data_IF_536615573947
#
_entry.id   IF_536615573947
#
_cell.length_a   1.000
_cell.length_b   1.000
_cell.length_c   1.000
_cell.angle_alpha   90.00
_cell.angle_beta   90.00
_cell.angle_gamma   90.00
#
_symmetry.space_group_name_H-M   'P 1'
#
loop_
_entity.id
_entity.type
_entity.pdbx_description
1 polymer ?
#
# COMPACT_ATOMS: atom_id res chain seq x y z
N UNK A 1 54.48 -35.08 9.79
CA UNK A 1 54.32 -35.09 11.18
C UNK A 1 55.52 -34.63 11.78
N UNK A 2 55.68 -33.53 12.52
CA UNK A 2 56.36 -32.84 13.09
C UNK A 2 55.29 -31.87 14.19
N UNK A 3 55.48 -31.81 15.27
CA UNK A 3 54.88 -31.08 15.73
C UNK A 3 55.07 -29.64 16.56
N UNK A 4 54.00 -28.38 16.98
CA UNK A 4 53.87 -27.18 17.11
C UNK A 4 54.39 -27.28 18.36
N UNK A 5 55.38 -25.76 18.86
CA UNK A 5 56.03 -25.52 19.67
C UNK A 5 54.97 -24.57 20.27
N UNK A 6 55.09 -25.23 21.63
CA UNK A 6 54.82 -23.97 22.79
C UNK A 6 55.35 -23.36 23.68
N UNK A 7 55.82 -22.13 23.42
CA UNK A 7 56.38 -21.29 23.85
C UNK A 7 55.47 -19.76 24.27
N UNK A 8 54.71 -19.48 25.51
CA UNK A 8 55.87 -18.71 26.51
C UNK A 8 54.58 -19.10 27.67
N UNK A 9 54.60 -19.28 28.81
CA UNK A 9 54.17 -19.20 29.92
C UNK A 9 55.03 -18.20 30.45
N UNK A 10 54.75 -17.29 31.64
CA UNK A 10 55.13 -16.73 32.66
C UNK A 10 54.15 -16.63 33.44
N UNK A 11 54.39 -17.08 35.30
CA UNK A 11 53.51 -17.34 35.94
C UNK A 11 54.23 -16.10 37.02
N UNK A 12 52.81 -15.75 37.79
CA UNK A 12 53.06 -15.06 39.48
C UNK A 12 53.19 -13.67 39.52
N UNK A 13 53.31 -13.13 40.15
CA UNK A 13 51.34 -12.90 41.20
C UNK A 13 51.88 -11.17 41.48
N UNK A 14 50.29 -10.74 42.14
CA UNK A 14 50.96 -9.54 42.81
C UNK A 14 49.30 -8.93 43.02
N UNK A 15 48.71 -9.63 44.18
CA UNK A 15 47.55 -8.83 44.65
C UNK A 15 47.56 -7.12 44.91
N UNK A 16 46.73 -6.19 44.31
CA UNK A 16 46.83 -4.99 45.28
C UNK A 16 45.52 -4.56 44.82
N UNK A 17 44.40 -4.24 45.77
CA UNK A 17 42.98 -4.01 46.10
C UNK A 17 43.06 -2.33 45.49
N UNK A 18 41.93 -2.21 44.83
CA UNK A 18 41.62 -0.84 44.97
C UNK A 18 40.44 -0.69 43.63
N UNK A 19 38.99 -0.59 44.03
CA UNK A 19 37.90 0.19 43.47
C UNK A 19 37.74 -0.87 42.03
N UNK A 20 36.12 -1.15 42.66
CA UNK A 20 35.17 -1.31 41.67
C UNK A 20 35.01 0.43 41.26
N UNK A 21 35.30 0.56 39.87
CA UNK A 21 34.10 1.42 39.22
C UNK A 21 33.61 0.64 38.07
N UNK A 22 32.63 0.35 37.96
CA UNK A 22 31.85 -0.41 36.60
C UNK A 22 31.35 0.75 35.95
N UNK A 23 31.92 1.06 35.21
CA UNK A 23 31.29 2.21 34.60
C UNK A 23 30.46 1.49 33.89
N UNK A 24 29.06 1.05 34.09
CA UNK A 24 27.93 1.03 32.80
C UNK A 24 27.81 2.19 32.16
N UNK A 25 28.87 2.37 31.07
CA UNK A 25 28.35 3.32 29.51
C UNK A 25 27.01 3.16 29.44
N UNK A 26 25.81 3.77 29.87
CA UNK A 26 24.61 3.74 29.40
C UNK A 26 24.60 3.41 28.03
N UNK A 27 23.97 2.75 27.63
CA UNK A 27 22.94 2.04 26.39
C UNK A 27 22.78 3.22 25.78
N UNK A 28 23.20 4.38 24.85
CA UNK A 28 22.78 5.30 24.06
C UNK A 28 21.51 4.76 23.35
N UNK A 29 20.58 5.87 24.40
CA UNK A 29 19.27 5.37 23.51
C UNK A 29 19.04 5.59 21.99
N UNK A 30 18.75 5.36 20.72
CA UNK A 30 19.02 5.42 19.41
C UNK A 30 18.48 6.36 19.28
N UNK A 31 18.72 7.53 18.41
CA UNK A 31 17.95 8.22 17.98
C UNK A 31 16.26 8.16 17.15
N UNK A 32 15.35 8.66 16.89
CA UNK A 32 14.20 7.84 16.20
C UNK A 32 14.65 8.33 14.75
N UNK A 33 15.50 8.82 14.55
CA UNK A 33 16.27 8.48 12.74
C UNK A 33 17.25 7.34 12.59
N UNK A 34 17.93 7.00 13.84
CA UNK A 34 18.77 6.03 13.88
C UNK A 34 18.18 5.05 13.85
N UNK A 35 16.45 4.67 15.10
CA UNK A 35 15.79 3.22 14.62
C UNK A 35 14.64 3.19 13.58
N UNK A 36 14.65 4.65 12.57
CA UNK A 36 14.49 4.38 11.76
C UNK A 36 14.76 3.94 10.30
N UNK A 37 16.86 4.10 10.05
CA UNK A 37 16.91 3.45 9.32
C UNK A 37 17.61 2.23 9.50
N UNK A 38 17.86 1.62 10.99
CA UNK A 38 17.91 0.84 11.40
C UNK A 38 16.79 -0.50 10.70
N UNK A 39 15.27 -0.14 11.10
CA UNK A 39 14.34 -0.67 10.00
C UNK A 39 14.39 -0.62 8.98
N UNK A 40 14.92 0.48 8.20
CA UNK A 40 14.68 0.24 6.85
C UNK A 40 15.83 -0.88 6.46
N UNK A 41 16.78 -0.64 6.88
CA UNK A 41 18.17 -1.79 6.40
C UNK A 41 17.06 -3.16 6.72
N UNK A 42 16.54 -3.19 7.94
CA UNK A 42 16.08 -4.75 8.34
C UNK A 42 15.17 -5.30 7.42
N UNK A 43 14.44 -4.22 6.49
CA UNK A 43 13.29 -4.65 5.13
C UNK A 43 13.89 -4.68 4.15
N UNK A 44 14.76 -4.08 3.98
CA UNK A 44 15.02 -3.78 2.65
C UNK A 44 15.33 -4.49 1.47
N UNK A 45 15.90 -6.23 2.03
CA UNK A 45 16.05 -7.79 1.34
C UNK A 45 14.27 -8.21 1.11
N UNK A 46 13.56 -7.57 1.50
CA UNK A 46 11.74 -8.44 2.03
C UNK A 46 10.72 -7.55 1.21
N UNK A 47 11.07 -6.08 1.11
CA UNK A 47 10.38 -5.56 0.62
C UNK A 47 10.89 -5.09 -0.75
N UNK A 48 10.14 -4.49 -1.85
CA UNK A 48 10.19 -3.73 -2.95
C UNK A 48 9.84 -2.76 -2.83
N UNK A 49 9.80 -2.19 -2.22
CA UNK A 49 9.60 -0.46 -1.99
C UNK A 49 10.88 0.47 -1.71
N UNK A 50 11.19 1.30 -2.30
CA UNK A 50 12.60 1.93 -2.13
C UNK A 50 12.72 2.59 -0.69
N UNK A 51 14.10 2.77 -0.28
CA UNK A 51 14.30 3.13 1.31
C UNK A 51 13.97 4.55 0.89
N UNK A 52 14.19 5.42 0.08
CA UNK A 52 13.53 7.04 0.45
C UNK A 52 11.74 6.46 0.30
N UNK A 53 11.05 6.22 -0.54
CA UNK A 53 9.96 6.09 -0.55
C UNK A 53 9.88 5.48 1.43
N UNK A 54 10.21 4.27 1.61
CA UNK A 54 10.07 4.19 3.03
C UNK A 54 9.85 5.19 3.94
N UNK A 55 10.72 6.19 4.01
CA UNK A 55 11.18 7.54 4.80
C UNK A 55 10.25 8.72 4.45
N UNK A 56 9.92 8.41 3.61
CA UNK A 56 8.27 9.76 3.17
C UNK A 56 6.96 8.88 3.43
N UNK A 57 6.81 7.76 3.14
CA UNK A 57 6.22 6.78 3.74
C UNK A 57 5.40 6.94 5.41
N UNK A 58 6.84 6.90 5.88
CA UNK A 58 7.23 7.15 7.65
C UNK A 58 6.43 8.18 8.28
N UNK A 59 6.96 9.46 7.45
CA UNK A 59 6.43 10.56 7.87
C UNK A 59 4.84 10.70 7.44
N UNK A 60 4.35 10.53 6.12
CA UNK A 60 2.77 10.28 6.03
C UNK A 60 2.11 9.41 7.22
N UNK A 61 2.46 8.50 7.86
CA UNK A 61 1.92 7.40 9.27
C UNK A 61 2.19 8.45 10.46
N UNK A 62 3.49 9.29 10.64
CA UNK A 62 3.84 9.93 11.72
C UNK A 62 2.33 11.13 11.47
N UNK A 63 2.22 11.73 10.28
CA UNK A 63 1.85 13.10 10.84
C UNK A 63 0.09 12.56 10.56
N UNK A 64 -0.44 11.21 10.34
CA UNK A 64 -1.64 11.07 9.99
C UNK A 64 -2.23 10.29 11.71
N UNK A 65 -0.66 9.85 12.46
CA UNK A 65 -1.36 9.30 13.31
C UNK A 65 -2.01 7.89 13.26
N UNK A 66 -1.09 7.22 12.15
CA UNK A 66 -1.87 5.54 11.13
C UNK A 66 -0.51 4.67 10.96
N UNK A 67 -1.34 3.47 10.88
CA UNK A 67 -0.71 2.14 10.32
C UNK A 67 -0.87 2.26 9.07
N UNK A 68 -0.30 2.16 8.17
CA UNK A 68 -0.18 2.23 6.82
C UNK A 68 0.56 0.87 6.25
N UNK A 69 -0.29 0.02 5.75
CA UNK A 69 0.45 -1.40 4.98
C UNK A 69 0.15 -1.59 3.67
N UNK A 70 1.08 -2.05 3.06
CA UNK A 70 0.97 -2.16 1.61
C UNK A 70 1.33 -3.78 1.47
N UNK A 71 0.04 -4.28 0.14
CA UNK A 71 0.77 -5.77 -0.23
C UNK A 71 2.37 -5.85 -0.83
N UNK A 72 2.63 -7.33 -1.02
CA UNK A 72 4.03 -7.29 -1.30
C UNK A 72 4.15 -6.80 -3.04
N UNK A 73 5.38 -5.69 -2.54
CA UNK A 73 5.90 -4.74 -4.12
C UNK A 73 6.88 -5.79 -4.43
N UNK A 74 7.15 -6.19 -5.89
CA UNK A 74 8.03 -6.80 -6.32
C UNK A 74 9.45 -6.20 -6.38
N UNK A 75 10.34 -6.81 -5.39
CA UNK A 75 11.86 -6.03 -5.69
C UNK A 75 12.25 -5.49 -6.88
N UNK A 76 11.88 -6.50 -7.92
CA UNK A 76 12.85 -6.30 -9.30
C UNK A 76 11.89 -5.51 -10.00
N UNK A 77 10.81 -4.60 -9.38
CA UNK A 77 9.77 -3.71 -10.25
C UNK A 77 10.73 -2.22 -9.02
N UNK A 78 11.33 -2.37 -8.20
CA UNK A 78 11.67 -1.51 -7.63
C UNK A 78 12.59 -0.14 -8.24
N UNK A 79 13.43 -0.92 -9.22
CA UNK A 79 14.24 0.06 -10.46
C UNK A 79 12.95 0.99 -11.17
N UNK A 80 12.03 0.21 -11.30
CA UNK A 80 11.64 1.10 -12.48
C UNK A 80 10.34 1.92 -11.59
N UNK A 81 10.29 1.72 -10.77
CA UNK A 81 9.49 2.70 -10.24
C UNK A 81 10.36 3.85 -9.61
N UNK A 82 11.35 3.99 -8.90
CA UNK A 82 12.87 4.62 -8.81
C UNK A 82 13.58 5.77 -9.97
N UNK A 83 13.22 4.61 -11.07
CA UNK A 83 13.32 5.47 -12.63
C UNK A 83 12.03 6.24 -12.96
N UNK A 84 11.18 6.33 -12.21
CA UNK A 84 10.15 7.28 -12.54
C UNK A 84 9.21 6.64 -13.30
N UNK A 85 8.88 5.33 -13.69
CA UNK A 85 8.22 4.90 -14.33
C UNK A 85 6.40 4.91 -13.97
N UNK A 86 5.32 5.21 -14.35
CA UNK A 86 4.19 5.36 -14.32
C UNK A 86 3.45 4.04 -13.91
N UNK A 87 2.31 3.94 -13.49
CA UNK A 87 1.94 2.95 -12.56
C UNK A 87 0.56 2.46 -13.39
N UNK A 88 0.02 1.38 -13.89
CA UNK A 88 -1.40 0.48 -13.96
C UNK A 88 -2.34 0.88 -13.28
N UNK A 89 -3.02 1.55 -13.59
CA UNK A 89 -4.80 1.68 -13.05
C UNK A 89 -5.50 0.34 -13.13
N UNK A 90 -6.57 0.35 -12.15
CA UNK A 90 -7.94 -0.75 -12.59
C UNK A 90 -8.02 -0.43 -14.15
N UNK A 91 -7.96 0.27 -14.80
CA UNK A 91 -8.57 0.72 -16.37
C UNK A 91 -7.96 -0.21 -17.37
N UNK A 92 -6.93 -0.80 -16.78
CA UNK A 92 -5.91 -1.63 -17.12
C UNK A 92 -6.28 -3.03 -16.94
N UNK A 93 -6.17 -4.11 -18.03
CA UNK A 93 -6.74 -5.34 -17.25
C UNK A 93 -5.99 -6.15 -17.77
N UNK A 94 -4.86 -5.45 -18.32
CA UNK A 94 -3.32 -6.48 -18.95
C UNK A 94 -3.00 -7.19 -17.93
N UNK A 95 -2.27 -8.25 -18.19
CA UNK A 95 -1.50 -8.97 -16.70
C UNK A 95 0.06 -8.54 -17.11
N UNK A 96 1.11 -8.00 -16.00
CA UNK A 96 2.03 -7.56 -16.54
C UNK A 96 3.40 -9.35 -16.64
N UNK A 97 4.30 -9.00 -17.27
CA UNK A 97 4.81 -10.17 -17.72
C UNK A 97 5.92 -10.44 -16.31
N UNK A 98 6.72 -11.88 -16.38
CA UNK A 98 7.25 -12.73 -15.47
C UNK A 98 8.91 -13.15 -16.30
N UNK A 99 8.48 -12.64 -17.50
CA UNK A 99 9.15 -13.41 -18.85
C UNK A 99 10.19 -12.44 -19.03
N UNK A 100 11.51 -12.49 -18.51
CA UNK A 100 12.66 -11.98 -19.17
C UNK A 100 12.97 -10.45 -18.99
N UNK A 101 13.29 -10.10 -20.24
CA UNK A 101 13.46 -8.89 -20.28
C UNK A 101 11.77 -8.04 -19.91
N UNK A 102 11.08 -8.31 -20.37
CA UNK A 102 9.45 -7.89 -19.95
C UNK A 102 9.07 -7.93 -18.57
N UNK A 103 10.16 -8.82 -17.55
CA UNK A 103 9.73 -8.35 -16.56
C UNK A 103 9.33 -7.02 -15.67
N UNK A 104 8.24 -7.24 -15.59
CA UNK A 104 7.57 -5.61 -14.39
C UNK A 104 6.28 -4.85 -15.91
N UNK A 105 6.76 -5.46 -16.88
CA UNK A 105 6.08 -4.23 -17.91
C UNK A 105 4.83 -5.46 -18.49
N UNK A 106 4.27 -4.58 -18.70
CA UNK A 106 2.56 -5.10 -19.43
C UNK A 106 2.53 -4.99 -20.86
N UNK A 107 3.35 -6.22 -21.41
CA UNK A 107 2.94 -6.45 -22.98
C UNK A 107 1.57 -6.45 -23.66
N UNK A 108 1.32 -5.76 -24.77
CA UNK A 108 0.55 -6.16 -25.84
C UNK A 108 -0.08 -7.55 -25.73
N UNK A 109 1.16 -7.99 -26.47
CA UNK A 109 0.80 -9.85 -26.76
C UNK A 109 0.74 -10.34 -25.17
N UNK A 110 -0.63 -10.79 -24.75
CA UNK A 110 -0.54 -11.32 -23.50
C UNK A 110 -0.02 -12.85 -23.49
N UNK A 111 0.31 -13.60 -24.54
CA UNK A 111 1.38 -14.86 -24.56
C UNK A 111 2.58 -14.50 -23.69
N UNK A 112 3.38 -13.37 -23.47
CA UNK A 112 4.59 -12.56 -23.48
C UNK A 112 4.23 -12.52 -21.64
N UNK A 113 3.08 -12.17 -21.08
CA UNK A 113 2.57 -12.29 -20.01
C UNK A 113 2.62 -13.41 -18.56
N UNK A 114 2.25 -13.05 -17.84
CA UNK A 114 2.08 -13.82 -16.40
C UNK A 114 0.71 -14.79 -16.46
N UNK A 115 -0.19 -14.63 -17.93
CA UNK A 115 -1.07 -15.27 -18.34
C UNK A 115 -0.68 -16.33 -19.15
N UNK A 116 0.81 -16.83 -19.63
CA UNK A 116 0.85 -17.89 -20.76
C UNK A 116 1.00 -19.13 -20.19
N UNK A 117 0.91 -19.59 -18.97
CA UNK A 117 1.05 -20.61 -18.07
C UNK A 117 -0.96 -20.91 -18.02
N UNK A 118 -1.33 -20.04 -18.46
CA UNK A 118 -3.12 -20.55 -18.02
C UNK A 118 -3.70 -20.98 -19.47
N UNK A 119 -3.24 -21.26 -20.64
CA UNK A 119 -3.56 -22.08 -21.60
C UNK A 119 -4.10 -20.99 -22.66
N UNK A 120 -4.53 -21.22 -23.87
CA UNK A 120 -4.62 -20.16 -24.92
C UNK A 120 -5.99 -19.62 -24.68
N UNK A 121 -7.30 -19.89 -24.13
CA UNK A 121 -7.73 -19.42 -23.68
C UNK A 121 -8.31 -18.35 -23.20
N UNK A 122 -7.81 -18.18 -21.79
CA UNK A 122 -7.15 -16.86 -20.88
C UNK A 122 -6.33 -16.21 -21.40
N UNK A 123 -5.04 -16.53 -22.38
CA UNK A 123 -4.21 -15.82 -23.49
C UNK A 123 -5.68 -15.06 -24.75
N UNK A 124 -6.27 -15.73 -25.09
CA UNK A 124 -7.08 -14.71 -26.16
C UNK A 124 -7.93 -13.76 -25.18
N UNK A 125 -8.53 -14.06 -24.01
CA UNK A 125 -9.38 -13.49 -23.05
C UNK A 125 -8.57 -11.67 -22.76
N UNK A 126 -7.32 -12.07 -22.30
CA UNK A 126 -6.54 -11.01 -21.99
C UNK A 126 -6.20 -10.51 -23.24
N UNK A 127 -5.48 -10.64 -24.41
CA UNK A 127 -5.60 -10.00 -25.17
C UNK A 127 -7.11 -9.38 -26.09
N UNK A 128 -8.14 -9.59 -25.81
CA UNK A 128 -9.47 -9.00 -26.08
C UNK A 128 -9.32 -7.66 -25.03
N UNK A 129 -9.00 -7.86 -23.54
CA UNK A 129 -9.31 -6.75 -22.62
C UNK A 129 -7.93 -5.93 -23.16
N UNK A 130 -7.07 -6.30 -23.86
CA UNK A 130 -5.51 -5.29 -24.32
C UNK A 130 -6.31 -4.70 -25.33
N UNK A 131 -6.85 -5.12 -26.07
CA UNK A 131 -7.23 -4.43 -27.33
C UNK A 131 -8.36 -3.14 -27.06
N UNK A 132 -9.26 -3.85 -25.61
CA UNK A 132 -10.42 -2.57 -25.47
C UNK A 132 -9.81 -1.66 -24.68
N UNK A 133 -8.67 -1.93 -24.30
CA UNK A 133 -7.82 -0.68 -23.31
C UNK A 133 -7.22 0.25 -24.32
N UNK A 134 -6.83 -0.19 -25.80
CA UNK A 134 -6.01 0.38 -26.85
C UNK A 134 -7.54 1.21 -27.30
N UNK A 135 -8.17 0.39 -27.83
CA UNK A 135 -9.62 0.98 -28.00
C UNK A 135 -10.24 2.52 -27.68
N UNK A 136 -10.18 2.11 -26.36
CA UNK A 136 -10.73 3.47 -25.43
C UNK A 136 -9.75 4.19 -25.07
N UNK A 137 -8.91 4.57 -25.74
CA UNK A 137 -7.33 4.86 -25.65
C UNK A 137 -7.23 5.18 -24.23
N UNK A 138 -7.31 4.11 -23.04
CA UNK A 138 -7.03 4.14 -21.81
C UNK A 138 -5.59 3.78 -21.23
N UNK A 139 -4.43 3.47 -22.57
CA UNK A 139 -2.73 3.08 -22.48
C UNK A 139 -2.86 3.39 -24.33
N UNK A 140 -1.73 3.14 -24.72
CA UNK A 140 -1.15 3.08 -25.63
C UNK A 140 0.18 2.09 -25.92
N UNK A 141 0.39 1.61 -27.00
CA UNK A 141 1.85 0.48 -27.48
C UNK A 141 2.70 1.33 -27.58
N UNK A 142 3.43 1.01 -26.87
CA UNK A 142 5.23 1.65 -27.38
C UNK A 142 6.15 0.26 -27.42
N UNK A 143 7.70 0.54 -28.11
CA UNK A 143 8.26 -0.54 -28.41
C UNK A 143 9.07 -0.60 -26.70
N UNK A 144 9.48 -1.94 -26.78
CA UNK A 144 10.32 -2.14 -25.29
C UNK A 144 11.77 -1.99 -25.36
N UNK A 145 11.92 -0.48 -24.67
CA UNK A 145 13.52 -0.09 -24.60
C UNK A 145 13.89 -0.39 -23.08
N UNK A 146 14.83 -0.60 -23.13
CA UNK A 146 15.59 -1.04 -21.66
C UNK A 146 17.12 -0.07 -21.54
N UNK A 147 17.44 0.14 -20.71
CA UNK A 147 18.46 0.76 -20.42
C UNK A 147 19.49 -0.68 -20.41
N UNK A 148 20.97 -0.55 -19.80
CA UNK A 148 21.81 -1.33 -20.01
C UNK A 148 21.98 -1.99 -18.40
N UNK A 149 21.68 -0.98 -17.92
CA UNK A 149 21.41 -1.15 -16.21
C UNK A 149 20.15 -1.99 -15.93
N UNK A 150 19.42 -2.16 -16.78
CA UNK A 150 18.28 -3.01 -16.16
C UNK A 150 18.49 -4.48 -16.90
N UNK A 151 19.10 -4.36 -17.95
CA UNK A 151 19.56 -5.59 -18.56
C UNK A 151 20.54 -6.31 -17.42
N UNK A 152 21.45 -5.70 -17.02
CA UNK A 152 22.56 -5.93 -16.13
C UNK A 152 21.83 -6.37 -14.77
N UNK A 153 20.75 -5.82 -13.93
CA UNK A 153 19.97 -6.35 -13.10
C UNK A 153 18.87 -7.62 -13.66
N UNK A 154 18.74 -7.78 -14.55
CA UNK A 154 18.08 -8.95 -15.02
C UNK A 154 18.88 -9.98 -14.85
N UNK A 155 19.87 -10.04 -15.36
CA UNK A 155 21.20 -10.99 -15.97
C UNK A 155 21.60 -11.40 -14.25
N UNK A 156 21.83 -10.17 -13.45
CA UNK A 156 22.71 -10.97 -11.63
C UNK A 156 21.44 -11.30 -11.38
N UNK A 157 19.95 -11.40 -11.78
CA UNK A 157 18.99 -12.17 -10.72
C UNK A 157 18.39 -13.41 -12.01
N UNK A 158 19.38 -13.66 -12.52
CA UNK A 158 19.07 -15.04 -13.46
C UNK A 158 17.77 -14.97 -14.07
N UNK A 159 17.27 -14.02 -14.41
CA UNK A 159 16.34 -14.24 -15.38
C UNK A 159 16.46 -14.41 -16.88
N UNK A 160 17.74 -13.39 -17.09
CA UNK A 160 18.39 -13.46 -18.85
C UNK A 160 19.62 -14.00 -18.84
N UNK A 161 20.14 -14.81 -19.90
CA UNK A 161 21.38 -14.71 -20.09
C UNK A 161 21.71 -13.47 -21.11
N UNK A 162 22.22 -12.72 -21.84
CA UNK A 162 22.52 -11.98 -22.39
C UNK A 162 23.81 -12.03 -23.39
N UNK A 163 23.72 -12.35 -24.52
CA UNK A 163 25.08 -13.15 -25.16
C UNK A 163 25.88 -11.94 -26.33
N UNK A 164 27.09 -12.30 -26.64
CA UNK A 164 27.79 -11.31 -26.88
C UNK A 164 27.00 -10.81 -28.41
N UNK A 165 27.09 -9.34 -29.13
CA UNK A 165 26.79 -8.82 -29.97
C UNK A 165 27.35 -9.77 -31.34
N UNK A 166 26.07 -10.07 -32.51
CA UNK A 166 26.06 -10.85 -34.08
C UNK A 166 26.44 -10.02 -34.56
N UNK A 167 26.84 -10.58 -35.47
CA UNK A 167 27.39 -9.66 -37.03
C UNK A 167 26.30 -8.34 -37.42
N UNK A 168 25.52 -8.67 -37.02
CA UNK A 168 24.30 -7.47 -37.58
C UNK A 168 24.32 -6.29 -35.98
N UNK A 169 25.35 -6.37 -34.84
CA UNK A 169 24.95 -5.90 -33.69
C UNK A 169 24.09 -6.20 -32.98
N UNK A 170 23.03 -6.76 -33.27
CA UNK A 170 22.19 -7.63 -32.50
C UNK A 170 22.74 -8.19 -31.09
N UNK A 171 22.06 -8.07 -29.55
CA UNK A 171 22.50 -9.38 -28.29
C UNK A 171 21.29 -10.19 -28.40
N UNK A 172 21.78 -11.63 -28.59
CA UNK A 172 20.41 -12.83 -28.28
C UNK A 172 20.94 -12.70 -26.84
N UNK A 173 19.08 -12.88 -26.08
CA UNK A 173 18.92 -12.84 -24.80
C UNK A 173 18.07 -14.20 -24.90
N UNK A 174 18.29 -15.23 -23.92
CA UNK A 174 17.96 -16.26 -23.68
C UNK A 174 17.35 -16.45 -22.16
N UNK A 175 16.70 -17.41 -22.30
CA UNK A 175 15.83 -17.20 -21.03
C UNK A 175 16.36 -18.74 -19.84
N UNK A 176 16.69 -18.67 -18.63
CA UNK A 176 17.34 -20.40 -18.22
C UNK A 176 15.63 -20.90 -18.17
N UNK A 177 15.69 -21.97 -18.50
CA UNK A 177 14.64 -22.80 -17.95
C UNK A 177 13.47 -22.30 -18.93
N UNK A 178 13.59 -21.43 -20.46
CA UNK A 178 12.71 -21.18 -21.25
C UNK A 178 13.27 -21.01 -22.50
N UNK A 179 12.32 -21.82 -23.43
CA UNK A 179 12.40 -21.88 -24.96
C UNK A 179 12.53 -20.56 -25.26
N UNK A 180 11.54 -19.53 -25.35
CA UNK A 180 11.54 -17.96 -25.77
C UNK A 180 12.64 -17.59 -25.66
N UNK A 181 13.04 -16.98 -26.91
CA UNK A 181 14.19 -15.75 -27.05
C UNK A 181 13.46 -14.31 -27.83
N UNK A 182 14.33 -13.77 -26.62
CA UNK A 182 14.45 -12.40 -27.34
C UNK A 182 15.71 -11.88 -28.10
N UNK A 183 16.23 -10.68 -28.80
CA UNK A 183 17.15 -10.00 -29.46
C UNK A 183 16.98 -8.69 -28.54
N UNK A 184 17.76 -8.01 -28.18
CA UNK A 184 18.28 -6.28 -28.35
C UNK A 184 19.02 -5.56 -29.36
N UNK A 185 18.88 -4.80 -29.91
CA UNK A 185 19.27 -3.55 -30.84
C UNK A 185 19.79 -2.67 -30.05
N UNK A 186 20.57 -2.21 -30.32
CA UNK A 186 20.85 -0.39 -29.30
C UNK A 186 20.03 0.17 -30.43
N UNK A 187 19.37 1.16 -29.50
CA UNK A 187 18.09 2.03 -30.29
C UNK A 187 19.02 3.03 -30.48
N UNK A 188 18.48 3.93 -31.35
CA UNK A 188 18.88 4.97 -32.01
C UNK A 188 19.80 6.27 -31.19
N UNK A 189 18.68 6.15 -29.93
CA UNK A 189 19.59 7.22 -28.29
C UNK A 189 21.26 6.74 -27.71
N UNK A 190 21.41 5.67 -28.27
CA UNK A 190 22.88 5.21 -28.19
C UNK A 190 23.07 4.19 -26.25
N UNK A 191 21.84 4.54 -26.00
CA UNK A 191 21.70 4.56 -24.31
C UNK A 191 20.87 3.41 -23.85
N UNK A 192 19.94 3.21 -25.10
CA UNK A 192 18.83 1.99 -24.54
C UNK A 192 18.90 0.57 -25.70
N UNK A 193 18.29 -0.65 -25.32
CA UNK A 193 17.94 -1.64 -26.32
C UNK A 193 17.07 -1.92 -26.28
N UNK A 194 16.62 -1.42 -27.67
CA UNK A 194 14.94 -2.09 -28.27
C UNK A 194 14.81 -3.82 -28.39
N UNK A 195 13.90 -4.06 -27.38
CA UNK A 195 13.85 -5.82 -27.45
C UNK A 195 12.80 -6.03 -28.70
N UNK A 196 13.15 -6.94 -29.12
CA UNK A 196 12.51 -8.07 -30.16
C UNK A 196 12.13 -9.30 -29.71
N UNK A 197 11.09 -9.97 -30.29
CA UNK A 197 10.69 -11.35 -30.98
C UNK A 197 10.03 -11.78 -31.86
N UNK A 198 10.87 -12.51 -32.32
CA UNK A 198 10.69 -12.90 -33.54
C UNK A 198 11.35 -11.88 -34.97
N UNK A 199 11.89 -11.36 -34.36
CA UNK A 199 12.46 -10.12 -35.18
C UNK A 199 11.26 -8.91 -35.26
N UNK A 200 10.59 -8.97 -34.30
CA UNK A 200 9.84 -7.43 -34.51
C UNK A 200 10.01 -6.90 -32.53
N UNK A 201 9.65 -5.97 -32.92
CA UNK A 201 9.76 -4.72 -31.57
C UNK A 201 8.42 -4.96 -30.76
N UNK A 202 8.83 -5.99 -29.47
CA UNK A 202 8.20 -6.44 -28.44
C UNK A 202 7.58 -4.72 -27.76
N UNK A 203 6.20 -5.32 -28.19
CA UNK A 203 5.11 -3.54 -27.62
C UNK A 203 4.79 -3.74 -26.15
N UNK A 204 4.88 -2.94 -25.47
CA UNK A 204 4.48 -2.56 -24.27
C UNK A 204 3.25 -1.44 -24.05
N UNK A 205 2.73 -1.84 -22.72
CA UNK A 205 1.53 -0.65 -22.50
C UNK A 205 2.04 0.79 -21.96
N UNK A 206 1.90 1.56 -22.41
CA UNK A 206 2.41 3.16 -21.85
C UNK A 206 1.47 4.29 -21.93
N UNK A 207 1.61 5.42 -20.82
CA UNK A 207 0.36 6.51 -20.82
C UNK A 207 0.26 6.68 -22.15
N UNK A 208 -1.12 7.45 -22.27
CA UNK A 208 -1.84 8.18 -23.62
C UNK A 208 -0.65 9.76 -23.33
N UNK A 209 0.01 10.08 -24.68
CA UNK A 209 0.10 10.78 -24.84
C UNK A 209 -0.20 12.35 -24.46
N UNK A 210 0.38 13.39 -23.79
CA UNK A 210 -0.26 14.80 -23.53
C UNK A 210 1.15 15.06 -24.34
N UNK A 211 0.64 16.48 -25.38
CA UNK A 211 1.33 17.75 -25.29
C UNK A 211 2.76 18.23 -24.29
N UNK A 212 3.88 18.18 -24.77
CA UNK A 212 4.89 18.70 -23.96
C UNK A 212 5.31 18.03 -22.60
N UNK A 213 5.04 16.75 -22.57
CA UNK A 213 5.62 16.21 -21.62
C UNK A 213 6.35 15.49 -21.81
N UNK A 214 7.70 15.39 -21.31
CA UNK A 214 9.07 14.79 -21.51
C UNK A 214 9.07 13.17 -20.55
N UNK A 215 8.19 12.91 -19.50
CA UNK A 215 8.18 11.35 -18.78
C UNK A 215 7.41 10.39 -19.96
N UNK A 216 6.42 10.97 -20.83
CA UNK A 216 5.76 9.92 -21.57
C UNK A 216 6.16 8.86 -22.36
N UNK A 217 7.42 8.21 -22.76
CA UNK A 217 7.52 7.48 -23.31
C UNK A 217 8.25 6.10 -22.36
N UNK A 218 7.48 6.49 -21.53
CA UNK A 218 7.70 5.22 -20.15
C UNK A 218 6.98 4.12 -20.41
N UNK A 219 7.14 2.76 -20.13
CA UNK A 219 6.08 2.09 -20.03
C UNK A 219 5.63 1.67 -18.51
N UNK A 220 4.16 1.05 -18.49
CA UNK A 220 3.28 1.19 -17.14
C UNK A 220 4.25 0.09 -16.39
N UNK A 221 4.38 -0.24 -14.94
CA UNK A 221 4.57 -1.13 -14.41
C UNK A 221 3.71 -1.29 -13.40
N UNK A 222 4.46 -2.21 -12.02
CA UNK A 222 3.40 -2.14 -11.05
C UNK A 222 2.90 -0.75 -10.37
N UNK A 223 1.61 -1.03 -9.49
CA UNK A 223 1.64 0.17 -8.76
C UNK A 223 1.85 -0.91 -7.03
N UNK A 224 1.73 0.44 -6.17
CA UNK A 224 1.62 0.13 -4.49
C UNK A 224 -0.27 -0.02 -4.55
N UNK A 225 -0.28 -1.81 -4.19
CA UNK A 225 -1.68 -1.60 -3.42
C UNK A 225 -1.74 -1.95 -1.81
N UNK A 226 -2.47 -0.50 -1.71
CA UNK A 226 -2.79 -0.48 -0.18
C UNK A 226 -3.59 -2.21 0.57
N UNK A 227 -2.64 -2.38 1.46
CA UNK A 227 -3.32 -3.49 2.01
C UNK A 227 -4.12 -3.22 3.32
N UNK A 228 -3.93 -2.39 4.13
CA UNK A 228 -4.64 -2.01 5.13
C UNK A 228 -4.24 -0.19 5.86
N UNK A 229 -5.01 0.63 6.26
CA UNK A 229 -4.91 1.54 6.98
C UNK A 229 -5.94 1.29 8.03
N UNK A 230 -4.81 1.43 9.41
CA UNK A 230 -5.91 1.74 10.71
C UNK A 230 -5.15 3.02 11.22
N UNK A 231 -6.33 3.63 11.46
CA UNK A 231 -6.00 5.25 12.04
C UNK A 231 -5.81 5.28 13.71
N UNK A 232 -5.01 6.13 14.60
CA UNK A 232 -5.60 5.49 15.92
C UNK A 232 -7.08 6.05 15.98
N UNK A 233 -7.38 5.74 16.93
CA UNK A 233 -8.55 5.21 18.02
C UNK A 233 -9.19 6.59 18.18
N UNK A 234 -8.29 7.42 18.38
CA UNK A 234 -8.50 8.90 19.03
C UNK A 234 -9.03 10.00 17.79
N UNK A 235 -8.64 9.29 16.49
CA UNK A 235 -9.39 9.58 15.81
C UNK A 235 -10.25 9.40 14.42
N UNK A 236 -10.62 8.21 14.98
CA UNK A 236 -11.75 7.95 14.50
C UNK A 236 -13.30 8.34 14.28
N UNK A 237 -13.44 9.09 15.57
CA UNK A 237 -14.72 10.03 15.24
C UNK A 237 -14.75 11.30 14.15
N UNK A 238 -13.43 11.81 14.15
CA UNK A 238 -12.88 13.29 12.92
C UNK A 238 -13.08 13.02 11.29
N UNK A 239 -12.29 11.23 11.44
CA UNK A 239 -11.48 10.81 10.39
C UNK A 239 -12.37 9.73 9.49
N UNK A 240 -13.61 9.03 10.20
CA UNK A 240 -13.22 7.85 9.68
C UNK A 240 -15.18 8.08 9.59
N UNK A 241 -15.84 8.19 7.98
CA UNK A 241 -17.81 8.20 8.32
C UNK A 241 -17.38 6.53 8.20
N UNK A 242 -16.83 5.39 8.88
CA UNK A 242 -16.51 4.03 8.72
C UNK A 242 -17.46 4.12 9.98
N UNK A 243 -18.54 3.27 10.22
CA UNK A 243 -18.76 2.65 11.62
C UNK A 243 -18.12 2.10 12.07
N UNK A 244 -17.32 1.90 13.21
CA UNK A 244 -16.45 0.91 14.15
C UNK A 244 -17.04 0.60 15.04
N UNK A 245 -18.28 -0.58 15.56
CA UNK A 245 -19.41 -0.77 16.39
C UNK A 245 -18.65 -1.45 17.30
N UNK A 246 -18.54 -0.68 18.47
CA UNK A 246 -18.31 -1.87 19.61
C UNK A 246 -19.57 -1.95 20.51
N UNK A 247 -19.61 -3.68 21.25
CA UNK A 247 -19.74 -3.29 21.87
C UNK A 247 -20.79 -3.20 23.00
N UNK A 248 -21.23 -1.71 22.48
CA UNK A 248 -21.72 -0.89 24.24
C UNK A 248 -21.93 0.76 23.78
N UNK A 249 -21.69 1.12 22.87
CA UNK A 249 -21.82 2.58 22.31
C UNK A 249 -23.21 2.81 21.48
N UNK A 250 -23.80 3.56 21.43
CA UNK A 250 -24.84 3.90 21.14
C UNK A 250 -24.90 5.00 20.17
N UNK A 251 -25.30 5.22 19.02
CA UNK A 251 -25.12 5.54 17.51
C UNK A 251 -25.28 6.68 17.71
N UNK A 252 -24.07 7.65 16.58
CA UNK A 252 -24.88 8.71 16.12
C UNK A 252 -24.08 8.71 14.98
N UNK A 253 -25.36 9.40 13.79
CA UNK A 253 -24.71 9.93 12.59
C UNK A 253 -24.76 9.02 11.04
N UNK A 254 -25.18 9.42 10.45
CA UNK A 254 -25.72 8.97 8.80
C UNK A 254 -24.41 10.05 7.85
N UNK A 255 -23.88 9.38 7.44
CA UNK A 255 -23.16 10.27 6.12
C UNK A 255 -22.13 9.40 5.53
N UNK A 256 -22.66 8.83 4.68
CA UNK A 256 -21.93 8.00 3.61
C UNK A 256 -21.84 8.09 2.46
N UNK A 257 -21.08 8.99 2.00
CA UNK A 257 -21.17 9.52 0.35
C UNK A 257 -20.16 8.87 -0.52
N UNK A 258 -21.18 8.12 -1.60
CA UNK A 258 -20.77 8.00 -2.94
C UNK A 258 -19.32 8.76 -3.28
N UNK A 259 -18.31 8.09 -3.73
CA UNK A 259 -17.28 8.50 -4.12
C UNK A 259 -16.73 7.91 -5.21
N UNK A 260 -17.11 8.77 -6.78
CA UNK A 260 -16.17 8.37 -7.97
C UNK A 260 -16.85 7.50 -9.03
N UNK A 261 -16.54 7.36 -10.26
CA UNK A 261 -17.62 6.99 -11.67
C UNK A 261 -17.50 5.27 -11.34
N UNK A 262 -18.83 5.02 -11.65
CA UNK A 262 -19.30 3.36 -11.60
C UNK A 262 -18.45 3.19 -12.92
N UNK A 263 -17.36 2.07 -12.67
CA UNK A 263 -17.08 1.03 -13.31
C UNK A 263 -16.30 -0.07 -12.91
N UNK A 264 -17.09 -0.65 -12.29
CA UNK A 264 -16.23 -2.03 -11.97
C UNK A 264 -16.20 -2.64 -9.86
N UNK A 265 -17.44 -2.40 -9.05
CA UNK A 265 -17.33 -2.86 -7.88
C UNK A 265 -16.75 -1.70 -6.87
N UNK A 266 -18.04 -0.98 -6.39
CA UNK A 266 -17.30 0.00 -5.75
C UNK A 266 -16.47 -0.43 -4.85
N UNK A 267 -15.46 -0.26 -4.59
CA UNK A 267 -14.38 0.28 -3.66
C UNK A 267 -14.75 1.51 -2.92
N UNK A 268 -15.23 0.68 -1.41
CA UNK A 268 -15.45 1.84 -0.80
C UNK A 268 -13.79 2.77 -0.23
N UNK A 269 -13.53 3.57 -0.68
CA UNK A 269 -12.24 3.96 -0.15
C UNK A 269 -12.97 5.49 0.81
N UNK A 270 -12.30 5.00 2.12
CA UNK A 270 -12.57 6.43 3.10
C UNK A 270 -11.95 7.70 2.84
N UNK A 271 -12.71 8.66 3.53
CA UNK A 271 -11.85 9.74 3.53
C UNK A 271 -10.14 9.91 3.98
N UNK A 272 -10.04 9.03 4.78
CA UNK A 272 -8.88 9.00 5.46
C UNK A 272 -7.79 8.13 4.12
N UNK A 273 -8.34 7.06 4.05
CA UNK A 273 -7.76 6.15 2.46
C UNK A 273 -7.13 6.80 1.60
N UNK A 274 -8.57 8.29 1.12
CA UNK A 274 -8.09 8.63 0.01
C UNK A 274 -7.41 10.20 0.11
N UNK A 275 -6.88 10.63 1.11
CA UNK A 275 -5.99 11.56 2.06
C UNK A 275 -4.46 11.35 1.78
N UNK A 276 -4.72 9.79 2.66
CA UNK A 276 -3.26 9.22 2.78
C UNK A 276 -2.75 8.52 0.98
N UNK A 277 -3.46 8.31 0.29
CA UNK A 277 -3.16 7.89 -0.98
C UNK A 277 -2.87 9.03 -1.84
N UNK A 278 -3.35 10.23 -1.81
CA UNK A 278 -3.04 11.27 -2.33
C UNK A 278 -1.62 12.03 -1.60
N UNK A 279 -1.40 12.02 -0.32
CA UNK A 279 -0.50 12.47 0.26
C UNK A 279 0.59 11.64 -0.22
N UNK A 280 0.52 10.00 -0.65
CA UNK A 280 1.64 9.27 -0.94
C UNK A 280 2.27 9.74 -2.63
N UNK A 281 0.86 9.75 -3.24
CA UNK A 281 1.39 10.42 -4.71
C UNK A 281 2.32 11.40 -4.69
N UNK A 282 1.55 12.66 -3.78
CA UNK A 282 2.24 13.84 -3.85
C UNK A 282 3.67 13.78 -3.20
N UNK A 283 3.99 13.27 -1.82
CA UNK A 283 5.53 13.11 -1.77
C UNK A 283 6.30 12.04 -2.55
N UNK A 284 5.54 11.11 -3.30
CA UNK A 284 6.74 10.20 -3.71
C UNK A 284 6.94 10.70 -4.72
N UNK A 285 6.13 11.68 -5.57
CA UNK A 285 6.24 12.26 -7.35
C UNK A 285 6.06 13.81 -6.94
N UNK A 286 6.58 14.43 -6.37
CA UNK A 286 6.47 15.69 -6.00
C UNK A 286 6.60 16.59 -7.21
N UNK A 287 7.07 16.30 -8.47
CA UNK A 287 7.46 16.90 -9.82
C UNK A 287 5.83 16.70 -10.60
N UNK A 288 4.94 16.15 -10.20
CA UNK A 288 3.59 15.65 -11.00
C UNK A 288 2.35 16.35 -10.49
N UNK A 289 1.76 17.36 -11.22
CA UNK A 289 0.80 18.30 -10.49
C UNK A 289 -0.42 16.74 -10.90
N UNK A 290 -0.59 16.28 -10.32
CA UNK A 290 -2.33 15.31 -10.25
C UNK A 290 -3.21 15.59 -10.50
N UNK A 291 -3.71 16.88 -10.61
CA UNK A 291 -5.11 17.46 -11.31
C UNK A 291 -4.61 18.00 -12.22
N UNK A 292 -3.60 17.86 -12.95
CA UNK A 292 -3.80 17.60 -14.06
C UNK A 292 -4.30 16.91 -14.78
N UNK A 293 -5.34 17.27 -16.28
CA UNK A 293 -5.42 15.70 -17.40
C UNK A 293 -4.27 15.05 -17.47
N UNK A 294 -4.86 13.50 -17.73
CA UNK A 294 -3.55 12.36 -18.20
C UNK A 294 -2.35 12.36 -16.86
N UNK A 295 -2.06 13.34 -15.79
CA UNK A 295 -1.17 12.78 -15.02
C UNK A 295 -1.65 11.47 -13.78
N UNK A 296 -3.11 10.96 -14.28
CA UNK A 296 -3.46 10.30 -13.31
C UNK A 296 -2.40 8.80 -13.16
N UNK A 297 -2.28 8.20 -14.50
CA UNK A 297 -1.16 7.15 -14.77
C UNK A 297 0.07 6.91 -13.59
N UNK A 298 0.66 8.45 -13.81
CA UNK A 298 2.09 8.43 -12.53
C UNK A 298 1.98 8.45 -11.14
N UNK A 299 0.70 8.09 -10.53
CA UNK A 299 0.36 7.97 -9.15
C UNK A 299 1.00 6.47 -8.72
N UNK A 300 1.26 6.45 -7.89
CA UNK A 300 1.74 4.96 -7.34
C UNK A 300 0.55 4.15 -6.60
N UNK A 301 -0.40 5.23 -5.75
CA UNK A 301 -1.49 4.49 -5.39
C UNK A 301 -2.54 4.73 -6.12
N UNK A 302 -3.51 3.67 -6.74
CA UNK A 302 -4.33 3.98 -7.71
C UNK A 302 -5.36 3.84 -6.42
N UNK A 303 -5.92 3.02 -5.71
CA UNK A 303 -7.53 2.35 -5.61
C UNK A 303 -7.25 2.99 -3.53
N UNK A 304 -8.39 2.42 -3.02
CA UNK A 304 -8.53 2.13 -1.93
C UNK A 304 -7.49 0.87 -1.39
N UNK A 305 -7.66 0.34 0.11
CA UNK A 305 -6.64 -0.78 0.40
C UNK A 305 -7.67 -1.63 0.22
N UNK A 306 -7.23 -2.70 0.46
CA UNK A 306 -7.71 -4.62 0.33
C UNK A 306 -8.74 -4.83 1.22
N UNK A 307 -8.11 -4.18 2.53
CA UNK A 307 -9.46 -3.93 3.65
C UNK A 307 -11.04 -3.27 3.28
N UNK A 308 -10.68 -2.66 1.89
CA UNK A 308 -11.57 -2.55 1.51
C UNK A 308 -12.66 -2.82 0.49
N UNK A 309 -11.45 -4.09 -0.44
CA UNK A 309 -12.20 -4.85 -1.30
C UNK A 309 -12.98 -6.13 -1.55
N UNK A 310 -14.31 -5.90 -1.62
CA UNK A 310 -15.10 -7.23 -1.30
C UNK A 310 -14.85 -8.56 -2.19
N UNK A 311 -13.51 -8.19 -2.94
CA UNK A 311 -12.87 -9.75 -3.83
C UNK A 311 -11.59 -9.92 -3.02
N UNK A 312 -11.12 -9.86 -2.04
CA UNK A 312 -9.57 -9.63 -1.65
C UNK A 312 -9.48 -10.60 -1.40
N UNK A 313 -8.67 -11.88 -1.43
CA UNK A 313 -8.04 -12.96 -1.11
C UNK A 313 -6.97 -12.78 0.31
N UNK A 314 -6.92 -12.50 1.44
CA UNK A 314 -6.16 -12.05 2.63
C UNK A 314 -4.76 -12.74 2.29
N UNK A 315 -4.66 -13.70 2.16
CA UNK A 315 -3.30 -14.45 1.40
C UNK A 315 -2.04 -13.78 0.62
N UNK A 316 -2.93 -13.02 -0.64
CA UNK A 316 -2.69 -12.25 -1.33
C UNK A 316 -1.64 -10.82 -1.00
N UNK A 317 -1.64 -10.42 0.40
CA UNK A 317 -1.24 -9.42 1.25
C UNK A 317 -0.29 -9.76 1.39
N UNK A 318 0.06 -11.19 1.66
CA UNK A 318 1.41 -11.15 2.52
C UNK A 318 2.98 -11.61 1.53
N UNK A 319 3.87 -11.09 1.82
CA UNK A 319 4.38 -10.69 2.98
C UNK A 319 4.27 -8.83 2.56
N UNK A 320 3.08 -8.69 3.88
CA UNK A 320 3.15 -7.24 3.71
C UNK A 320 4.02 -6.39 4.43
N UNK A 321 4.44 -4.94 4.19
CA UNK A 321 5.16 -4.33 4.77
C UNK A 321 4.51 -3.31 5.56
N UNK A 322 4.81 -3.20 6.57
CA UNK A 322 4.10 -1.40 7.54
C UNK A 322 4.77 -0.94 8.04
N UNK A 323 4.13 -0.04 7.80
CA UNK A 323 4.52 1.91 8.03
C UNK A 323 3.70 2.03 9.14
N UNK A 324 4.71 2.09 10.17
CA UNK A 324 4.08 2.90 11.61
C UNK A 324 4.61 4.51 12.03
N UNK A 325 4.06 4.75 12.86
CA UNK A 325 3.66 6.36 13.02
C UNK A 325 4.64 6.28 13.70
N UNK A 326 5.74 5.54 14.71
CA UNK A 326 6.29 4.98 15.73
C UNK A 326 6.41 3.83 16.10
N UNK A 327 7.74 3.30 16.68
CA UNK A 327 8.01 1.99 17.29
C UNK A 327 7.10 1.65 17.80
N UNK A 328 6.31 0.46 17.60
CA UNK A 328 5.32 -0.02 18.59
C UNK A 328 5.93 -1.63 18.75
N UNK A 329 6.49 -1.60 20.38
CA UNK A 329 6.57 -2.99 21.02
C UNK A 329 7.65 -3.11 20.59
N UNK A 330 7.44 -4.58 19.67
CA UNK A 330 8.99 -5.17 18.75
C UNK A 330 9.15 -4.89 17.60
N UNK A 331 8.06 -4.18 16.88
CA UNK A 331 7.83 -3.86 15.69
C UNK A 331 8.52 -2.00 15.02
N UNK A 332 9.55 -1.94 14.85
CA UNK A 332 10.20 -0.78 14.37
C UNK A 332 8.98 -0.17 13.60
N UNK A 333 9.50 1.42 13.20
CA UNK A 333 8.79 2.18 12.01
C UNK A 333 8.70 1.81 10.61
N UNK A 334 9.28 0.74 10.23
CA UNK A 334 9.31 0.01 8.87
C UNK A 334 8.97 -1.48 9.45
N UNK A 335 8.35 -2.42 8.88
CA UNK A 335 8.34 -3.74 9.39
C UNK A 335 7.18 -4.54 8.26
N UNK A 336 8.00 -5.94 8.48
CA UNK A 336 7.42 -7.07 7.86
C UNK A 336 6.82 -8.16 8.28
N UNK A 337 4.99 -8.11 8.24
CA UNK A 337 4.12 -9.12 8.52
C UNK A 337 4.62 -10.46 7.43
N UNK A 338 4.76 -11.48 7.48
CA UNK A 338 5.24 -12.47 6.72
C UNK A 338 3.47 -13.37 6.19
N UNK A 339 2.98 -13.53 7.14
CA UNK A 339 1.41 -14.17 7.10
C UNK A 339 0.44 -13.66 7.82
N UNK A 340 -0.75 -14.08 7.78
CA UNK A 340 -2.09 -13.81 8.44
C UNK A 340 -1.88 -14.29 10.40
N UNK A 341 -1.23 -15.04 10.50
CA UNK A 341 -0.57 -15.19 11.66
C UNK A 341 0.11 -13.95 12.57
N UNK A 342 1.01 -13.37 12.06
CA UNK A 342 1.82 -12.20 12.31
C UNK A 342 0.94 -11.42 12.13
N UNK A 343 -0.31 -10.80 11.44
CA UNK A 343 -1.44 -9.90 11.33
C UNK A 343 -1.98 -9.88 12.81
N UNK A 344 -2.53 -11.21 13.23
CA UNK A 344 -3.45 -11.27 14.28
C UNK A 344 -2.66 -11.31 15.26
N UNK A 345 -1.58 -11.52 15.69
CA UNK A 345 -0.56 -11.16 16.52
C UNK A 345 -0.39 -9.24 16.37
N UNK A 346 -0.02 -9.09 15.51
CA UNK A 346 -0.25 -7.44 16.03
C UNK A 346 -1.27 -6.70 16.05
N UNK A 347 -2.65 -6.90 15.77
CA UNK A 347 -3.94 -6.60 15.46
C UNK A 347 -4.36 -6.98 17.35
N UNK A 348 -4.20 -7.69 17.51
CA UNK A 348 -4.15 -8.19 19.56
C UNK A 348 -3.41 -7.24 20.33
N UNK A 349 -2.32 -7.00 20.11
CA UNK A 349 -1.21 -5.77 20.84
C UNK A 349 -1.65 -4.67 20.44
N UNK A 350 -2.44 -4.28 19.42
CA UNK A 350 -1.68 -3.07 18.89
C UNK A 350 -3.30 -2.48 18.28
N UNK A 351 -4.25 -3.36 18.32
CA UNK A 351 -5.95 -3.46 18.20
C UNK A 351 -6.68 -2.39 18.56
N UNK A 352 -6.12 -2.08 20.20
CA UNK A 352 -6.70 -1.40 21.07
C UNK A 352 -6.23 0.45 20.18
N UNK A 353 -5.57 0.48 20.04
CA UNK A 353 -5.10 1.88 19.59
C UNK A 353 -5.33 2.27 18.30
N UNK A 354 -5.02 1.15 17.08
CA UNK A 354 -4.85 1.26 15.92
C UNK A 354 -5.48 0.10 15.63
N UNK A 355 -7.10 0.51 15.83
CA UNK A 355 -8.65 -0.35 14.88
C UNK A 355 -8.27 -0.86 13.58
N UNK A 356 -8.42 -1.83 13.11
CA UNK A 356 -8.78 -2.52 12.04
C UNK A 356 -10.02 -2.60 11.47
N UNK A 357 -10.64 -2.02 10.26
CA UNK A 357 -11.65 -3.08 9.86
C UNK A 357 -11.78 -4.26 8.90
N UNK A 358 -12.71 -5.09 9.76
CA UNK A 358 -12.78 -5.96 8.64
C UNK A 358 -13.26 -5.62 7.12
N UNK A 359 -12.08 -6.42 6.23
CA UNK A 359 -12.70 -6.96 5.12
C UNK A 359 -13.85 -8.43 5.48
N UNK A 360 -14.90 -8.41 5.09
CA UNK A 360 -16.09 -9.58 4.92
C UNK A 360 -15.17 -10.55 4.39
N UNK A 361 -14.57 -10.63 3.80
CA UNK A 361 -14.15 -11.78 2.67
C UNK A 361 -12.91 -12.51 3.74
N UNK A 362 -12.20 -11.73 4.82
CA UNK A 362 -11.40 -12.20 5.48
C UNK A 362 -12.16 -13.01 6.51
N UNK A 363 -12.39 -14.54 6.70
CA UNK A 363 -12.76 -15.44 7.42
C UNK A 363 -11.59 -15.49 9.18
N UNK A 364 -10.45 -15.54 8.56
CA UNK A 364 -9.32 -15.88 9.05
C UNK A 364 -9.07 -14.68 10.03
N UNK A 365 -9.46 -14.12 10.25
CA UNK A 365 -8.63 -12.70 11.27
C UNK A 365 -9.76 -12.87 12.79
N UNK A 366 -8.78 -12.57 13.82
CA UNK A 366 -9.34 -13.43 15.20
C UNK A 366 -8.77 -12.30 16.08
N UNK A 367 -9.58 -10.46 16.39
CA UNK A 367 -9.15 -9.84 17.25
C UNK A 367 -10.31 -8.93 17.23
N UNK A 368 -9.79 -7.52 18.27
CA UNK A 368 -10.68 -6.52 17.73
C UNK A 368 -10.65 -5.84 16.25
N UNK A 369 -11.29 -6.27 15.13
CA UNK A 369 -11.59 -6.06 13.89
C UNK A 369 -12.89 -5.48 14.07
N UNK A 370 -13.07 -4.38 13.98
CA UNK A 370 -14.54 -3.62 13.52
C UNK A 370 -15.02 -3.98 12.18
N UNK A 371 -16.66 -4.40 12.91
CA UNK A 371 -17.17 -5.08 11.48
C UNK A 371 -18.11 -3.29 11.02
N UNK A 372 -18.30 -3.63 9.42
CA UNK A 372 -18.38 -2.65 8.74
C UNK A 372 -19.97 -2.10 8.92
N UNK A 373 -21.26 -0.82 9.16
CA UNK A 373 -21.92 -0.85 8.98
C UNK A 373 -23.03 -1.51 7.94
N UNK A 374 -22.59 -1.58 6.79
CA UNK A 374 -23.03 -2.25 5.73
C UNK A 374 -23.70 -4.11 5.88
N UNK A 375 -22.90 -4.25 7.03
CA UNK A 375 -22.41 -6.14 7.02
C UNK A 375 -23.53 -5.88 8.32
N UNK A 376 -24.17 -4.58 9.08
CA UNK A 376 -24.93 -4.90 10.08
C UNK A 376 -26.55 -4.85 9.44
N UNK A 377 -26.44 -4.09 8.11
CA UNK A 377 -27.99 -4.10 7.71
C UNK A 377 -28.62 -5.22 6.71
N UNK A 378 -27.56 -6.54 6.60
CA UNK A 378 -27.94 -7.47 5.84
C UNK A 378 -28.58 -8.91 6.68
N UNK A 379 -28.15 -8.75 8.11
CA UNK A 379 -28.56 -9.63 9.05
C UNK A 379 -30.35 -9.29 9.61
N UNK A 380 -31.00 -7.88 9.49
CA UNK A 380 -32.02 -7.80 9.35
C UNK A 380 -33.13 -8.62 9.44
N UNK A 381 -32.73 -9.83 8.20
CA UNK A 381 -34.04 -10.75 7.63
C UNK A 381 -33.62 -12.57 8.74
N UNK A 382 -32.93 -12.57 9.35
CA UNK A 382 -33.25 -13.72 10.15
C UNK A 382 -34.03 -13.52 11.05
N UNK A 383 -34.86 -14.60 11.39
CA UNK A 383 -36.12 -15.11 12.29
C UNK A 383 -35.68 -15.02 14.00
N UNK A 384 -36.07 -14.05 14.82
CA UNK A 384 -35.40 -13.81 16.39
C UNK A 384 -35.75 -15.37 16.71
N UNK A 385 -35.00 -15.88 17.62
CA UNK A 385 -35.11 -16.90 18.26
C UNK A 385 -36.53 -16.82 19.51
N UNK A 386 -37.36 -17.21 19.69
CA UNK A 386 -38.51 -16.79 20.60
C UNK A 386 -38.48 -16.89 22.09
N UNK A 387 -38.85 -15.85 22.37
CA UNK A 387 -38.50 -15.31 23.53
C UNK A 387 -38.80 -15.95 24.74
N UNK A 388 -37.97 -17.13 25.44
CA UNK A 388 -37.96 -17.53 26.73
C UNK A 388 -38.45 -16.57 27.83
N UNK A 389 -39.75 -17.20 28.32
CA UNK A 389 -40.44 -16.79 29.70
C UNK A 389 -40.04 -15.49 30.62
N UNK A 390 -40.74 -14.38 30.65
CA UNK A 390 -40.54 -13.01 31.76
C UNK A 390 -39.98 -13.27 33.27
N UNK A 391 -39.59 -12.07 32.86
CA UNK A 391 -39.72 -11.38 34.42
C UNK A 391 -40.50 -10.03 34.05
N UNK A 392 -42.17 -10.27 34.95
CA UNK A 392 -43.09 -8.77 34.53
C UNK A 392 -42.58 -7.97 35.56
N UNK A 393 -42.22 -7.01 34.86
CA UNK A 393 -41.88 -5.17 35.84
C UNK A 393 -43.39 -5.02 36.40
N UNK A 394 -43.70 -4.57 37.28
CA UNK A 394 -45.07 -4.26 37.76
C UNK A 394 -45.08 -2.64 37.61
N UNK A 395 -46.91 -2.56 37.78
CA UNK A 395 -47.49 -1.30 37.45
C UNK A 395 -46.55 0.22 37.95
N UNK A 396 -45.81 -0.44 39.35
CA UNK A 396 -45.31 0.67 40.08
C UNK A 396 -43.98 0.93 39.41
N UNK A 397 -43.32 0.03 38.98
CA UNK A 397 -42.16 0.23 37.94
C UNK A 397 -42.19 1.44 37.03
N UNK A 398 -43.46 1.21 35.98
CA UNK A 398 -43.69 1.90 34.72
C UNK A 398 -44.38 3.56 35.31
N UNK A 399 -45.07 3.61 37.04
CA UNK A 399 -44.89 5.03 37.31
C UNK A 399 -43.64 5.81 37.70
N UNK A 400 -42.67 5.38 37.95
CA UNK A 400 -41.11 5.90 38.35
C UNK A 400 -40.40 6.30 37.15
N UNK A 401 -40.70 5.57 35.93
CA UNK A 401 -40.35 5.90 34.87
C UNK A 401 -40.67 6.86 34.19
N UNK A 402 -42.32 7.21 34.49
CA UNK A 402 -42.82 8.36 33.80
C UNK A 402 -42.85 9.50 34.77
N UNK A 403 -42.36 9.62 36.24
CA UNK A 403 -41.91 10.38 36.91
C UNK A 403 -40.30 11.30 37.27
N UNK A 404 -39.73 9.91 36.37
CA UNK A 404 -37.96 10.76 36.03
C UNK A 404 -38.09 11.41 34.71
N UNK A 405 -39.19 11.11 33.53
CA UNK A 405 -39.10 11.94 32.36
C UNK A 405 -39.75 13.32 32.55
N UNK A 406 -40.45 13.66 33.61
CA UNK A 406 -41.13 14.90 33.40
C UNK A 406 -40.03 16.02 34.52
N UNK A 407 -39.18 15.21 35.61
CA UNK A 407 -38.20 16.04 35.88
C UNK A 407 -37.50 17.02 34.62
N UNK A 408 -36.69 16.22 33.66
CA UNK A 408 -35.53 16.61 33.17
C UNK A 408 -36.21 17.71 31.74
N UNK A 409 -37.52 18.59 31.80
CA UNK A 409 -38.18 19.02 30.93
C UNK A 409 -38.10 20.39 31.20
N UNK A 410 -37.70 21.26 32.69
CA UNK A 410 -37.76 22.41 33.51
C UNK A 410 -36.38 23.04 33.79
N UNK A 411 -36.08 23.64 32.76
CA UNK A 411 -34.88 24.88 33.06
C UNK A 411 -35.52 26.16 32.04
N UNK A 412 -35.75 27.15 33.06
CA UNK A 412 -36.40 28.53 32.22
C UNK A 412 -35.74 29.55 31.35
N UNK A 413 -36.34 29.72 30.73
CA UNK A 413 -36.02 30.74 29.75
C UNK A 413 -35.69 32.38 30.37
N UNK A 414 -34.22 32.59 29.95
CA UNK A 414 -33.71 34.02 29.97
C UNK A 414 -33.88 35.04 28.95
N UNK A 415 -34.84 35.61 28.74
CA UNK A 415 -35.41 36.73 27.82
C UNK A 415 -33.39 38.02 27.80
N UNK A 416 -32.79 37.99 26.81
CA UNK A 416 -32.27 39.14 26.55
C UNK A 416 -32.92 40.04 25.93
N UNK A 417 -33.11 40.93 25.62
CA UNK A 417 -33.24 42.31 24.26
C UNK A 417 -32.25 42.98 24.77
N UNK A 418 -31.18 43.60 23.81
CA UNK A 418 -31.18 44.48 23.55
C UNK A 418 -30.41 44.69 22.02
N UNK A 419 -30.98 45.79 21.53
CA UNK A 419 -30.51 46.44 19.83
C UNK A 419 -29.57 46.85 19.99
N UNK A 420 -28.84 47.01 18.95
CA UNK A 420 -27.45 47.77 18.66
C UNK A 420 -26.74 47.44 17.31
N UNK A 421 -27.01 48.40 16.44
CA UNK A 421 -26.57 48.24 15.32
C UNK A 421 -24.92 48.19 15.15
N UNK A 422 -24.21 47.63 14.11
CA UNK A 422 -23.36 48.26 13.08
C UNK A 422 -23.38 47.49 11.93
N UNK A 423 -22.95 48.17 10.87
CA UNK A 423 -23.23 47.58 9.12
C UNK A 423 -21.71 47.36 9.26
N UNK A 424 -21.37 46.97 7.64
CA UNK A 424 -20.50 46.10 7.14
C UNK A 424 -19.31 46.76 6.36
N UNK A 425 -17.80 46.55 6.56
CA UNK A 425 -16.78 46.83 5.84
C UNK A 425 -16.03 45.82 5.44
N UNK A 426 -15.66 46.47 3.96
CA UNK A 426 -15.22 45.87 2.57
C UNK A 426 -13.69 45.38 2.35
N UNK A 427 -14.15 44.44 1.49
CA UNK A 427 -12.97 43.85 1.18
C UNK A 427 -11.79 44.98 0.49
N UNK A 428 -10.17 44.33 0.45
CA UNK A 428 -9.56 44.77 -0.14
C UNK A 428 -8.09 44.01 -0.77
N UNK A 429 -8.42 44.04 -1.78
CA UNK A 429 -7.33 42.84 -2.60
C UNK A 429 -5.98 43.51 -2.62
N UNK A 430 -4.75 43.27 -2.24
CA UNK A 430 -3.48 43.58 -2.67
C UNK A 430 -2.94 43.40 -3.96
N UNK A 431 -2.26 43.89 -4.37
CA UNK A 431 -1.28 44.17 -5.49
C UNK A 431 0.33 43.49 -5.10
#
# INVERSE_FOLDING_TARGET
MNPIDHSLFNPNFSFGSSGTEDVHAPAQAMDATQVLEHSIQQVGGNTGIPAEHLRKLHHIARENDCVIAFRPFDPLNRSLVEQGHPTKSQQIKGKSSDLGPLYGFIPVQQALSKVRGRGPEAIAKADQDIKAVLEKQHARAIALRLPQERLGLLQDEGLIRLHAPLSDGTRKITLPGDSTEFTARLADNGKSFEILHGGEAVQVLAPMRQPDDPLQDKPLTADYDLFVIMPNWGQVGEQTNRRLSQPGLRDPLSGVMPGGPKDGGTDHITALERRIANQINERLRPDIDFDQPGNAAWRLVHHGADQGNPQSDLKDNFPATLILPRQLGEHGPVTILRDPGALNAFIQQHGGQYPMVRNTAWNQLSGHVGRRASDLSTRSNEPSPAPSRKSSLTPQDLQALQAASARRNSRPQLFGERRGSLAPFQEQEPS
#
